data_IF_023314063595
#
_entry.id   IF_023314063595
#
_cell.length_a   1.000
_cell.length_b   1.000
_cell.length_c   1.000
_cell.angle_alpha   90.00
_cell.angle_beta   90.00
_cell.angle_gamma   90.00
#
_symmetry.space_group_name_H-M   'P 1'
#
loop_
_entity.id
_entity.type
_entity.pdbx_description
1 polymer ?
#
# COMPACT_ATOMS: atom_id res chain seq x y z
N UNK A 1 -14.59 -13.28 -9.84
CA UNK A 1 -13.27 -12.58 -10.22
C UNK A 1 -12.83 -12.41 -11.54
N UNK A 2 -13.07 -10.88 -11.46
CA UNK A 2 -12.81 -10.45 -12.86
C UNK A 2 -11.11 -9.98 -12.90
N UNK A 3 -10.68 -11.24 -14.13
CA UNK A 3 -8.75 -10.85 -14.43
C UNK A 3 -8.91 -10.22 -15.10
N UNK A 4 -9.69 -10.18 -16.32
CA UNK A 4 -9.51 -9.28 -17.41
C UNK A 4 -10.17 -7.56 -16.57
N UNK A 5 -9.34 -6.44 -17.43
CA UNK A 5 -9.61 -5.51 -17.28
C UNK A 5 -10.12 -4.08 -18.20
N UNK A 6 -11.37 -4.33 -19.04
CA UNK A 6 -11.57 -3.72 -19.82
C UNK A 6 -10.80 -2.70 -20.54
N UNK A 7 -10.23 -1.82 -21.02
CA UNK A 7 -9.80 -0.63 -21.81
C UNK A 7 -10.56 0.15 -21.39
N UNK A 8 -10.59 1.42 -20.56
CA UNK A 8 -11.98 2.86 -20.96
C UNK A 8 -12.15 3.43 -22.09
N UNK A 9 -13.50 3.24 -22.09
CA UNK A 9 -14.41 3.59 -23.66
C UNK A 9 -13.49 5.23 -23.26
N UNK A 10 -13.36 5.40 -24.61
CA UNK A 10 -12.65 7.10 -24.89
C UNK A 10 -13.88 8.14 -24.77
N UNK A 11 -14.10 8.79 -23.62
CA UNK A 11 -15.06 9.86 -23.48
C UNK A 11 -13.80 10.98 -23.67
N UNK A 12 -14.41 11.84 -24.18
CA UNK A 12 -13.98 13.05 -24.69
C UNK A 12 -14.74 14.33 -24.28
N UNK A 13 -13.94 14.64 -23.22
CA UNK A 13 -14.98 15.75 -21.85
C UNK A 13 -15.19 16.88 -22.97
N UNK A 14 -16.47 17.71 -22.96
CA UNK A 14 -17.18 19.22 -23.22
C UNK A 14 -15.50 20.03 -23.10
N UNK A 15 -14.18 20.15 -23.56
CA UNK A 15 -13.64 20.87 -22.83
C UNK A 15 -11.86 20.65 -23.58
N UNK A 16 -11.55 19.44 -24.13
CA UNK A 16 -10.63 19.19 -24.39
C UNK A 16 -9.99 17.74 -24.41
N UNK A 17 -8.48 17.27 -23.49
CA UNK A 17 -8.30 16.06 -23.52
C UNK A 17 -7.98 15.61 -21.98
N UNK A 18 -8.49 14.69 -21.17
CA UNK A 18 -8.47 14.56 -19.68
C UNK A 18 -6.78 13.45 -19.82
N UNK A 19 -6.11 13.32 -18.79
CA UNK A 19 -5.62 12.26 -18.85
C UNK A 19 -5.52 10.91 -19.06
N UNK A 20 -6.83 9.91 -18.88
CA UNK A 20 -7.19 9.25 -19.31
C UNK A 20 -7.11 8.86 -20.53
N UNK A 21 -8.24 10.38 -21.30
CA UNK A 21 -8.19 9.79 -22.88
C UNK A 21 -7.10 9.77 -23.49
N UNK A 22 -5.31 10.91 -23.27
CA UNK A 22 -4.41 11.11 -23.67
C UNK A 22 -3.53 9.60 -23.22
N UNK A 23 -3.81 8.80 -22.39
CA UNK A 23 -3.35 7.53 -22.15
C UNK A 23 -3.57 6.35 -23.04
N UNK A 24 -5.20 6.34 -22.88
CA UNK A 24 -5.82 5.43 -24.07
C UNK A 24 -5.56 5.52 -25.34
N UNK A 25 -5.04 6.74 -25.56
CA UNK A 25 -4.80 7.50 -27.25
C UNK A 25 -2.94 7.09 -27.52
N UNK A 26 -2.21 6.92 -26.27
CA UNK A 26 -0.90 7.17 -26.87
C UNK A 26 0.20 5.35 -26.36
N UNK A 27 -0.58 4.77 -25.48
CA UNK A 27 0.02 3.51 -25.13
C UNK A 27 -1.31 2.49 -25.55
N UNK A 28 -1.60 1.61 -26.20
CA UNK A 28 -2.01 0.43 -26.33
C UNK A 28 -3.22 0.55 -25.58
N UNK A 29 -4.99 0.79 -25.99
CA UNK A 29 -5.76 0.78 -25.35
C UNK A 29 -6.47 -1.04 -25.33
N UNK A 30 -5.48 -1.30 -25.08
CA UNK A 30 -5.41 -2.71 -24.91
C UNK A 30 -6.09 -3.03 -23.36
N UNK A 31 -7.20 -4.59 -23.43
CA UNK A 31 -7.34 -4.72 -21.86
C UNK A 31 -6.36 -4.74 -21.09
N UNK A 32 -5.97 -4.91 -19.94
CA UNK A 32 -5.28 -5.32 -18.92
C UNK A 32 -5.83 -6.66 -18.32
N UNK A 33 -4.29 -7.30 -17.32
CA UNK A 33 -4.89 -8.20 -16.63
C UNK A 33 -4.59 -8.27 -15.20
N UNK A 34 -5.57 -7.95 -14.38
CA UNK A 34 -5.21 -8.05 -13.13
C UNK A 34 -3.99 -8.57 -12.34
N UNK A 35 -4.00 -9.81 -13.24
CA UNK A 35 -2.63 -10.80 -12.37
C UNK A 35 -1.36 -10.18 -12.58
N UNK A 36 -1.14 -9.48 -13.82
CA UNK A 36 -0.03 -8.88 -14.45
C UNK A 36 0.37 -7.09 -13.60
N UNK A 37 0.60 -7.07 -12.42
CA UNK A 37 0.51 -5.82 -12.36
C UNK A 37 2.40 -5.18 -12.24
N UNK A 38 1.89 -3.83 -12.66
CA UNK A 38 3.40 -2.95 -12.68
C UNK A 38 3.55 -2.14 -12.22
N UNK A 39 3.24 -2.00 -10.89
CA UNK A 39 3.18 -1.26 -9.59
C UNK A 39 3.35 -1.71 -8.40
N UNK A 40 3.96 -1.49 -7.19
CA UNK A 40 3.30 -1.94 -5.91
C UNK A 40 2.00 -1.67 -5.72
N UNK A 41 1.30 -0.55 -5.40
CA UNK A 41 -0.37 -0.34 -5.28
C UNK A 41 -1.03 -1.49 -6.27
N UNK A 42 -0.68 -1.83 -7.71
CA UNK A 42 -1.49 -2.74 -8.44
C UNK A 42 -0.86 -4.34 -7.74
N UNK A 43 0.15 -4.39 -7.16
CA UNK A 43 0.38 -5.98 -6.92
C UNK A 43 -0.33 -5.89 -5.42
N UNK A 44 -0.22 -5.40 -4.39
CA UNK A 44 -1.11 -4.58 -3.18
C UNK A 44 -3.00 -5.33 -3.75
N UNK A 45 -3.33 -4.82 -4.74
CA UNK A 45 -5.11 -5.36 -5.38
C UNK A 45 -4.88 -6.40 -5.39
N UNK A 46 -3.76 -6.78 -6.47
CA UNK A 46 -3.89 -7.95 -7.21
C UNK A 46 -3.88 -9.50 -6.42
N UNK A 47 -3.08 -8.88 -5.28
CA UNK A 47 -3.22 -10.57 -3.84
C UNK A 47 -4.01 -9.97 -3.16
N UNK A 48 -4.30 -9.09 -2.44
CA UNK A 48 -6.15 -8.92 -1.67
C UNK A 48 -7.11 -9.36 -2.44
N UNK A 49 -7.54 -8.83 -3.90
CA UNK A 49 -8.97 -9.38 -4.33
C UNK A 49 -8.99 -8.44 -5.42
N UNK A 50 -8.42 -9.53 -6.51
CA UNK A 50 -8.64 -8.92 -8.12
C UNK A 50 -10.15 -8.40 -8.20
N UNK A 51 -11.24 -8.33 -8.07
CA UNK A 51 -12.48 -7.58 -7.66
C UNK A 51 -12.43 -6.13 -7.78
N UNK A 52 -11.14 -5.74 -6.89
CA UNK A 52 -10.77 -4.16 -6.85
C UNK A 52 -9.66 -3.36 -7.32
N UNK A 53 -9.78 -4.50 -8.31
CA UNK A 53 -8.88 -3.66 -9.88
C UNK A 53 -9.17 -3.44 -10.88
N UNK A 54 -9.11 -1.95 -10.60
CA UNK A 54 -9.87 -1.18 -11.59
C UNK A 54 -8.52 -0.68 -12.96
N UNK A 55 -8.62 0.18 -14.31
CA UNK A 55 -7.89 -0.09 -15.26
C UNK A 55 -6.78 0.47 -15.14
N UNK A 56 -5.66 0.44 -14.71
CA UNK A 56 -4.43 1.34 -14.88
C UNK A 56 -3.38 0.24 -13.76
N UNK A 57 -2.40 1.00 -13.34
CA UNK A 57 -0.95 0.09 -13.65
C UNK A 57 -0.95 -1.46 -14.40
N UNK A 58 -1.74 -2.21 -14.54
CA UNK A 58 -1.51 -3.61 -15.25
C UNK A 58 -1.02 -3.45 -16.53
N UNK A 59 0.02 -5.06 -16.63
CA UNK A 59 0.21 -5.06 -17.99
C UNK A 59 -0.89 -5.70 -19.02
N UNK A 60 -0.48 -5.59 -20.25
CA UNK A 60 -1.62 -5.83 -21.42
C UNK A 60 -2.08 -7.75 -20.64
N UNK A 61 -3.32 -7.96 -21.07
CA UNK A 61 -4.23 -8.83 -21.13
C UNK A 61 -3.55 -9.41 -22.18
N UNK A 62 -3.20 -10.97 -22.02
CA UNK A 62 -3.37 -12.16 -23.37
C UNK A 62 -4.18 -12.43 -24.10
N UNK A 63 -5.73 -12.04 -24.00
CA UNK A 63 -6.31 -12.40 -24.35
C UNK A 63 -7.26 -11.28 -24.76
N UNK A 64 -7.28 -10.67 -25.71
CA UNK A 64 -6.97 -9.36 -26.43
C UNK A 64 -8.95 -9.44 -27.20
N UNK A 65 -9.71 -10.27 -26.68
CA UNK A 65 -11.06 -10.48 -27.11
C UNK A 65 -11.75 -9.61 -25.96
N UNK A 66 -13.04 -9.28 -26.72
CA UNK A 66 -14.11 -8.52 -25.77
C UNK A 66 -14.85 -9.56 -24.77
N UNK A 67 -14.54 -11.14 -24.88
CA UNK A 67 -15.06 -11.93 -23.72
C UNK A 67 -14.17 -12.54 -23.55
N UNK A 68 -13.02 -12.53 -22.60
CA UNK A 68 -11.98 -13.06 -22.63
C UNK A 68 -12.04 -14.85 -21.28
N UNK A 69 -11.81 -15.73 -21.85
CA UNK A 69 -11.93 -17.16 -20.59
C UNK A 69 -11.08 -16.80 -19.70
N UNK A 70 -11.02 -16.45 -18.71
CA UNK A 70 -10.21 -16.31 -17.43
C UNK A 70 -9.97 -17.39 -16.81
N UNK A 71 -10.89 -18.60 -16.88
CA UNK A 71 -10.32 -19.76 -16.09
C UNK A 71 -9.00 -20.42 -17.14
N UNK A 72 -8.92 -20.40 -18.54
CA UNK A 72 -8.29 -21.18 -19.42
C UNK A 72 -7.13 -20.00 -19.73
N UNK A 73 -7.04 -19.36 -19.18
CA UNK A 73 -5.92 -18.01 -19.38
C UNK A 73 -4.41 -18.86 -18.79
N UNK A 74 -3.32 -18.66 -19.72
CA UNK A 74 -2.17 -19.03 -19.18
C UNK A 74 -1.56 -18.25 -18.49
N UNK A 75 -1.62 -16.78 -18.38
CA UNK A 75 -1.70 -16.05 -16.69
C UNK A 75 -2.42 -16.62 -15.56
N UNK A 76 -3.23 -17.38 -15.63
CA UNK A 76 -4.19 -17.43 -14.26
C UNK A 76 -3.58 -18.93 -13.92
N UNK A 77 -3.04 -19.58 -15.15
CA UNK A 77 -2.46 -21.22 -14.74
C UNK A 77 -1.78 -21.35 -14.30
N UNK A 78 -0.57 -20.15 -14.21
CA UNK A 78 0.76 -19.66 -14.13
C UNK A 78 0.82 -18.91 -13.28
N UNK A 79 -0.51 -18.72 -12.19
CA UNK A 79 -0.25 -18.73 -11.01
C UNK A 79 -0.19 -19.65 -9.84
N UNK A 80 -0.79 -20.88 -10.61
CA UNK A 80 -0.59 -22.02 -9.66
C UNK A 80 0.57 -22.70 -9.84
N UNK A 81 1.58 -22.13 -10.56
CA UNK A 81 3.10 -22.76 -10.83
C UNK A 81 3.80 -22.01 -10.17
N UNK A 82 4.54 -22.58 -8.91
CA UNK A 82 5.39 -21.73 -8.19
C UNK A 82 6.92 -21.03 -9.14
N UNK A 83 7.03 -21.87 -10.06
CA UNK A 83 7.83 -20.98 -11.27
C UNK A 83 9.22 -20.37 -10.56
N UNK A 84 9.58 -19.41 -10.07
CA UNK A 84 10.74 -19.25 -9.01
C UNK A 84 10.24 -18.70 -7.89
N UNK A 85 11.05 -19.52 -6.74
CA UNK A 85 11.19 -19.40 -5.31
C UNK A 85 11.75 -17.81 -5.01
N UNK A 86 11.79 -17.70 -3.88
CA UNK A 86 12.52 -17.25 -3.17
C UNK A 86 13.24 -18.04 -2.02
N UNK A 87 14.85 -17.46 -2.36
CA UNK A 87 15.44 -18.50 -1.21
C UNK A 87 16.39 -17.78 -0.25
N UNK A 88 15.09 -17.06 0.60
CA UNK A 88 15.61 -16.35 1.91
C UNK A 88 15.46 -17.50 2.76
N UNK A 89 16.85 -17.32 3.87
CA UNK A 89 16.38 -18.09 4.98
C UNK A 89 15.47 -17.48 6.25
N UNK A 90 15.26 -16.26 6.02
CA UNK A 90 14.24 -15.66 6.94
C UNK A 90 13.01 -16.30 6.82
N UNK A 91 11.66 -14.99 7.17
CA UNK A 91 10.52 -15.26 6.93
C UNK A 91 10.09 -13.42 6.61
N UNK A 92 11.37 -12.81 6.16
CA UNK A 92 10.99 -11.70 5.31
C UNK A 92 12.11 -11.43 4.36
N UNK A 93 11.96 -10.77 3.23
CA UNK A 93 13.13 -10.63 2.48
C UNK A 93 12.60 -8.73 1.59
N UNK A 94 13.32 -8.22 1.90
CA UNK A 94 13.40 -6.80 1.02
C UNK A 94 13.28 -6.71 -0.67
N UNK A 95 12.35 -5.99 -0.98
CA UNK A 95 12.50 -6.12 -2.65
C UNK A 95 12.83 -4.47 -3.18
N UNK A 96 14.36 -4.60 -3.45
CA UNK A 96 14.19 -3.33 -4.16
C UNK A 96 13.96 -2.64 -5.93
N UNK A 97 13.90 -2.26 -6.31
CA UNK A 97 12.76 -1.92 -7.13
C UNK A 97 13.74 -0.88 -8.02
N UNK A 98 14.65 -1.22 -9.06
CA UNK A 98 15.77 -0.27 -9.76
C UNK A 98 14.89 -0.14 -10.91
N UNK A 99 14.17 1.14 -11.26
CA UNK A 99 13.41 1.85 -12.49
C UNK A 99 14.54 2.22 -13.22
N UNK A 100 14.74 1.96 -14.60
CA UNK A 100 15.35 2.07 -15.50
C UNK A 100 14.85 2.67 -16.50
N UNK A 101 15.35 3.87 -17.70
CA UNK A 101 14.79 3.87 -18.81
C UNK A 101 15.16 2.92 -20.25
N UNK A 102 14.64 2.32 -20.24
CA UNK A 102 14.50 1.43 -21.68
C UNK A 102 14.39 1.67 -22.52
N UNK A 103 15.16 1.56 -24.42
CA UNK A 103 14.14 2.06 -25.61
C UNK A 103 15.80 3.15 -25.42
N UNK A 104 14.93 3.60 -27.04
CA UNK A 104 15.87 4.65 -27.73
C UNK A 104 15.01 5.98 -28.22
N UNK A 105 15.84 6.82 -27.95
CA UNK A 105 15.21 8.62 -28.09
C UNK A 105 13.92 8.71 -27.88
N UNK A 106 12.74 8.39 -28.99
CA UNK A 106 11.50 8.67 -28.79
C UNK A 106 10.80 7.54 -28.31
N UNK A 107 10.98 6.41 -28.20
CA UNK A 107 10.52 4.61 -27.78
C UNK A 107 11.17 4.48 -26.31
N UNK A 108 11.78 5.34 -25.41
CA UNK A 108 12.06 5.10 -24.30
C UNK A 108 11.08 5.44 -23.02
N UNK A 109 11.26 4.21 -22.18
CA UNK A 109 9.74 4.00 -21.31
C UNK A 109 10.66 3.38 -20.28
N UNK A 110 9.90 3.93 -19.12
CA UNK A 110 10.49 3.11 -17.55
C UNK A 110 10.17 2.21 -17.42
N UNK A 111 10.69 0.96 -16.97
CA UNK A 111 10.75 -0.29 -16.85
C UNK A 111 11.84 -0.31 -15.56
N UNK A 112 10.96 -1.38 -15.04
CA UNK A 112 10.93 -1.97 -13.30
C UNK A 112 11.93 -2.79 -13.46
N UNK A 113 12.92 -3.13 -12.81
CA UNK A 113 13.56 -4.39 -12.52
C UNK A 113 13.42 -4.74 -11.07
N UNK A 114 13.08 -5.68 -10.32
CA UNK A 114 13.41 -5.85 -8.77
C UNK A 114 14.71 -6.57 -8.49
N UNK A 115 15.03 -6.50 -7.23
CA UNK A 115 16.17 -7.58 -6.54
C UNK A 115 15.31 -7.84 -5.14
N UNK A 116 16.07 -8.84 -4.82
CA UNK A 116 15.94 -9.17 -3.50
C UNK A 116 16.75 -9.15 -2.70
N UNK A 117 17.10 -8.77 -1.75
CA UNK A 117 17.95 -8.13 -0.48
C UNK A 117 17.60 -8.48 1.04
N UNK A 118 18.23 -8.36 1.70
CA UNK A 118 18.39 -8.51 3.09
C UNK A 118 17.57 -7.76 3.72
N UNK A 119 17.55 -6.48 3.31
CA UNK A 119 17.07 -4.75 3.59
C UNK A 119 17.18 -3.65 2.96
N UNK A 120 16.70 -2.22 3.58
CA UNK A 120 16.74 -1.11 2.76
C UNK A 120 18.07 -0.82 2.50
N UNK A 121 18.66 -1.36 3.24
CA UNK A 121 20.41 -0.61 3.44
C UNK A 121 21.19 -1.03 2.60
N UNK A 122 20.93 -1.98 1.79
CA UNK A 122 22.17 -2.72 1.14
C UNK A 122 22.53 -2.19 -0.22
N UNK A 123 23.83 -1.69 -0.62
CA UNK A 123 24.12 -1.21 -1.57
C UNK A 123 24.69 -1.95 -2.65
N UNK A 124 24.80 -3.17 -2.00
CA UNK A 124 25.06 -4.00 -3.40
C UNK A 124 23.94 -5.20 -3.79
N UNK A 125 22.66 -4.61 -3.62
CA UNK A 125 21.56 -5.42 -4.00
C UNK A 125 21.56 -5.88 -5.27
N UNK A 126 22.60 -5.46 -6.25
CA UNK A 126 22.15 -6.00 -7.69
C UNK A 126 23.34 -6.86 -8.28
N UNK A 127 23.49 -7.79 -6.88
CA UNK A 127 24.05 -9.35 -7.10
C UNK A 127 22.88 -10.33 -7.45
N UNK A 128 22.30 -10.53 -8.24
CA UNK A 128 21.64 -11.71 -8.78
C UNK A 128 20.77 -11.62 -10.03
N UNK A 129 19.99 -12.00 -10.62
CA UNK A 129 19.54 -12.02 -11.47
C UNK A 129 17.75 -11.47 -11.09
N UNK A 130 17.41 -10.41 -12.03
CA UNK A 130 16.19 -9.43 -11.20
C UNK A 130 14.83 -10.03 -11.46
N UNK A 131 14.07 -9.75 -10.75
CA UNK A 131 13.04 -10.11 -10.43
C UNK A 131 11.96 -9.23 -11.55
N UNK A 132 10.90 -9.58 -12.05
CA UNK A 132 9.93 -8.83 -12.51
C UNK A 132 8.47 -9.01 -11.86
N UNK A 133 7.38 -7.81 -12.04
CA UNK A 133 6.11 -7.62 -11.18
C UNK A 133 5.86 -9.08 -11.54
N UNK A 134 5.34 -9.47 -12.36
CA UNK A 134 4.73 -10.75 -12.85
C UNK A 134 5.16 -11.94 -12.02
N UNK A 135 6.67 -12.41 -12.25
CA UNK A 135 7.11 -13.16 -10.65
C UNK A 135 6.89 -13.13 -9.65
N UNK A 136 7.16 -11.64 -9.37
CA UNK A 136 6.67 -11.27 -7.96
C UNK A 136 5.13 -11.53 -7.49
N UNK A 137 4.20 -11.52 -8.53
CA UNK A 137 2.83 -11.56 -8.40
C UNK A 137 2.34 -12.76 -8.37
N UNK A 138 3.45 -14.40 -8.43
CA UNK A 138 3.03 -15.28 -8.05
C UNK A 138 3.78 -15.93 -6.90
N UNK A 139 4.50 -15.02 -6.28
CA UNK A 139 4.97 -15.87 -4.68
C UNK A 139 3.83 -15.96 -3.79
N UNK A 140 3.02 -16.82 -4.18
CA UNK A 140 1.66 -17.32 -3.06
C UNK A 140 2.16 -17.91 -1.55
N UNK A 141 3.63 -18.03 -1.25
CA UNK A 141 3.97 -18.35 0.18
C UNK A 141 4.69 -16.97 1.36
N UNK A 142 4.22 -15.56 0.28
CA UNK A 142 4.44 -14.51 0.51
C UNK A 142 3.57 -13.84 0.75
N UNK A 143 3.46 -12.98 1.42
CA UNK A 143 2.73 -11.42 1.59
C UNK A 143 3.01 -10.40 1.06
N UNK A 144 2.61 -9.35 0.76
CA UNK A 144 3.34 -8.01 0.10
C UNK A 144 2.85 -7.24 1.55
N UNK A 145 4.24 -6.50 1.87
CA UNK A 145 4.22 -5.84 3.53
C UNK A 145 4.16 -4.39 2.13
N UNK A 146 5.00 -3.58 3.75
CA UNK A 146 5.13 -2.32 3.65
C UNK A 146 6.11 -1.39 2.27
N UNK A 147 5.70 -0.59 1.93
CA UNK A 147 6.42 0.17 0.78
C UNK A 147 7.58 0.95 1.53
N UNK A 148 9.08 1.07 1.40
CA UNK A 148 10.07 1.25 1.85
C UNK A 148 10.39 2.94 0.47
N UNK A 149 10.27 3.90 0.71
CA UNK A 149 11.53 4.79 0.26
C UNK A 149 12.49 6.01 0.91
N UNK A 150 13.83 5.23 0.82
CA UNK A 150 14.78 6.01 0.84
C UNK A 150 15.70 6.66 0.29
N UNK A 151 17.34 7.10 0.21
CA UNK A 151 18.20 7.78 -0.60
C UNK A 151 19.00 6.78 -1.80
N UNK A 152 18.38 5.53 -1.47
CA UNK A 152 18.71 4.65 -2.68
C UNK A 152 17.41 4.35 -3.49
N UNK A 153 16.48 4.52 -3.09
CA UNK A 153 14.79 4.76 -4.07
C UNK A 153 13.84 4.13 -3.03
N UNK A 154 12.99 3.47 -4.54
CA UNK A 154 11.98 2.80 -3.26
C UNK A 154 12.20 1.03 -3.70
N UNK A 155 11.12 0.68 -2.61
CA UNK A 155 11.10 -0.73 -2.47
C UNK A 155 10.08 -0.85 -1.54
N UNK A 156 9.82 -2.08 -1.27
CA UNK A 156 9.05 -3.35 0.07
C UNK A 156 9.28 -4.29 0.25
N UNK A 157 8.55 -4.72 1.63
CA UNK A 157 8.51 -5.80 2.09
C UNK A 157 8.02 -7.07 1.50
N UNK A 158 8.48 -8.35 1.59
CA UNK A 158 7.58 -9.55 1.42
C UNK A 158 7.76 -10.18 2.71
N UNK A 159 6.50 -10.83 3.33
CA UNK A 159 6.77 -11.44 4.57
C UNK A 159 6.07 -12.69 4.01
N UNK A 160 7.04 -14.12 4.72
CA UNK A 160 6.48 -15.17 4.18
C UNK A 160 4.84 -15.62 5.46
N UNK A 161 4.31 -16.14 4.66
CA UNK A 161 2.99 -16.27 4.93
C UNK A 161 2.97 -17.68 5.19
N UNK A 162 2.60 -17.18 6.85
CA UNK A 162 2.56 -18.56 7.98
C UNK A 162 1.80 -19.85 7.43
N UNK A 163 2.69 -20.76 7.75
CA UNK A 163 2.37 -21.84 6.99
C UNK A 163 1.75 -22.93 7.77
N UNK A 164 0.72 -22.31 8.53
CA UNK A 164 -0.53 -23.14 9.08
C UNK A 164 -1.43 -23.90 8.24
N UNK A 165 -1.79 -25.46 8.71
CA UNK A 165 -2.50 -26.46 7.83
C UNK A 165 -4.18 -25.51 8.20
N UNK A 166 -4.34 -25.06 7.42
CA UNK A 166 -6.04 -24.45 7.13
C UNK A 166 -6.73 -25.73 6.89
N UNK A 167 -7.54 -26.28 7.90
CA UNK A 167 -9.13 -26.43 8.29
C UNK A 167 -9.94 -25.34 7.90
N UNK A 168 -10.84 -25.21 7.18
CA UNK A 168 -11.88 -24.43 7.08
C UNK A 168 -12.43 -24.03 8.62
N UNK A 169 -11.78 -23.52 9.15
CA UNK A 169 -12.10 -23.23 10.32
C UNK A 169 -13.46 -21.81 10.14
N UNK A 170 -14.51 -22.48 10.22
CA UNK A 170 -16.03 -21.76 11.26
C UNK A 170 -14.90 -20.58 12.10
N UNK A 171 -13.77 -20.15 11.84
CA UNK A 171 -13.90 -18.88 12.59
C UNK A 171 -14.67 -17.71 12.48
N UNK A 172 -15.60 -17.72 13.33
CA UNK A 172 -15.93 -16.37 13.16
C UNK A 172 -14.78 -15.22 14.26
N UNK A 173 -14.73 -14.94 12.74
CA UNK A 173 -13.10 -13.57 13.20
C UNK A 173 -13.34 -13.03 13.95
N UNK A 174 -12.65 -12.71 15.02
CA UNK A 174 -12.33 -11.72 15.94
C UNK A 174 -12.45 -10.57 15.51
N UNK A 175 -13.15 -9.96 15.44
CA UNK A 175 -13.06 -8.29 14.97
C UNK A 175 -11.65 -8.04 14.52
N UNK A 176 -11.37 -7.77 13.69
CA UNK A 176 -10.32 -7.42 13.29
C UNK A 176 -9.87 -6.18 13.70
N UNK A 177 -8.70 -5.87 14.98
CA UNK A 177 -8.36 -4.22 15.40
C UNK A 177 -8.03 -3.47 14.45
N UNK A 178 -8.61 -2.06 14.65
CA UNK A 178 -8.30 -0.75 14.30
C UNK A 178 -7.20 -0.14 14.91
N UNK A 179 -6.27 0.19 14.11
CA UNK A 179 -5.59 1.17 14.57
C UNK A 179 -6.26 2.64 15.60
N UNK A 180 -6.88 3.56 14.53
CA UNK A 180 -7.78 4.33 15.12
C UNK A 180 -8.26 4.09 16.35
N UNK A 181 -8.91 3.25 16.31
CA UNK A 181 -10.03 2.55 17.77
C UNK A 181 -9.02 2.29 19.13
N UNK A 182 -7.73 1.97 18.44
CA UNK A 182 -6.76 1.45 19.54
C UNK A 182 -6.23 2.78 20.21
N UNK A 183 -5.85 4.04 19.13
CA UNK A 183 -5.42 5.17 19.85
C UNK A 183 -6.63 6.18 20.70
N UNK A 184 -8.04 5.89 19.87
CA UNK A 184 -9.14 6.50 20.43
C UNK A 184 -9.38 5.94 21.68
N UNK A 185 -9.18 4.53 22.29
CA UNK A 185 -9.20 3.94 23.44
C UNK A 185 -8.13 4.45 24.29
N UNK A 186 -7.13 4.62 23.61
CA UNK A 186 -5.47 4.89 24.67
C UNK A 186 -6.12 6.83 25.11
N UNK A 187 -6.21 7.37 23.81
CA UNK A 187 -6.97 8.75 24.51
C UNK A 187 -7.61 8.63 25.69
N UNK A 188 -9.22 8.25 25.12
CA UNK A 188 -10.11 8.02 26.16
C UNK A 188 -9.66 7.85 27.57
N UNK A 189 -8.82 6.73 27.67
CA UNK A 189 -7.96 6.91 28.72
C UNK A 189 -7.23 7.51 29.43
N UNK A 190 -7.49 8.31 28.57
CA UNK A 190 -6.23 9.53 29.67
C UNK A 190 -7.41 10.73 29.87
N UNK A 191 -8.86 10.46 29.54
CA UNK A 191 -9.70 11.47 29.91
C UNK A 191 -10.24 12.29 28.59
N UNK A 192 -9.33 12.16 27.46
CA UNK A 192 -9.30 12.38 26.35
C UNK A 192 -10.21 12.16 25.23
N UNK A 193 -11.61 13.02 24.72
CA UNK A 193 -12.33 12.63 23.70
C UNK A 193 -11.36 12.88 22.70
N UNK A 194 -11.93 11.69 21.49
CA UNK A 194 -11.17 10.92 20.34
C UNK A 194 -12.63 10.93 19.51
N UNK A 195 -11.73 10.92 17.72
CA UNK A 195 -13.20 10.16 16.88
C UNK A 195 -11.90 10.09 15.97
N UNK A 196 -12.55 8.94 15.25
CA UNK A 196 -11.72 8.81 13.56
C UNK A 196 -12.70 9.47 12.43
N UNK A 197 -12.24 10.78 12.05
CA UNK A 197 -12.81 11.25 11.14
C UNK A 197 -11.91 11.54 9.55
N UNK A 198 -12.77 11.60 8.84
CA UNK A 198 -11.88 11.93 7.47
C UNK A 198 -11.68 13.29 7.32
N UNK A 199 -10.31 13.30 6.51
CA UNK A 199 -9.41 14.66 6.15
C UNK A 199 -9.36 14.64 4.89
N UNK A 200 -9.88 13.79 3.79
CA UNK A 200 -9.84 13.99 2.42
C UNK A 200 -9.10 13.06 1.85
N UNK A 201 -8.84 12.72 0.42
CA UNK A 201 -8.30 11.64 -0.18
C UNK A 201 -8.38 10.67 0.38
N UNK A 202 -10.10 9.83 0.65
CA UNK A 202 -10.05 8.89 1.77
C UNK A 202 -8.89 8.30 2.78
N UNK A 203 -8.54 9.31 2.96
CA UNK A 203 -7.58 9.14 4.51
C UNK A 203 -8.33 9.88 5.66
N UNK A 204 -8.34 8.88 6.86
CA UNK A 204 -8.78 9.50 8.09
C UNK A 204 -7.57 9.79 8.77
N UNK A 205 -7.96 10.84 10.22
CA UNK A 205 -7.33 10.85 11.23
C UNK A 205 -7.74 10.76 12.46
N UNK A 206 -7.30 10.04 13.34
CA UNK A 206 -7.84 10.77 15.09
C UNK A 206 -7.90 12.21 15.22
N UNK A 207 -9.11 12.69 15.00
CA UNK A 207 -8.93 14.03 16.18
C UNK A 207 -9.26 14.18 17.57
N UNK A 208 -8.84 15.10 18.10
CA UNK A 208 -8.92 15.79 19.39
C UNK A 208 -9.27 16.95 19.23
N UNK A 209 -9.79 17.37 19.81
CA UNK A 209 -10.62 18.91 20.28
C UNK A 209 -10.08 19.62 21.46
N UNK A 210 -9.28 20.28 21.17
CA UNK A 210 -8.32 21.11 22.06
C UNK A 210 -8.79 23.04 21.69
N UNK A 211 -8.61 23.95 23.23
CA UNK A 211 -8.82 25.18 23.09
C UNK A 211 -7.52 25.71 22.40
N UNK A 212 -8.49 26.74 21.17
CA UNK A 212 -7.65 27.08 20.24
C UNK A 212 -7.31 26.16 18.77
N UNK A 213 -7.72 24.68 19.28
CA UNK A 213 -7.65 24.00 17.45
C UNK A 213 -7.77 22.91 17.74
N UNK A 214 -7.11 21.77 17.27
CA UNK A 214 -7.66 20.32 17.11
C UNK A 214 -5.84 19.69 16.64
N UNK A 215 -5.65 18.63 17.55
CA UNK A 215 -4.68 17.32 17.19
C UNK A 215 -5.06 16.57 16.41
N UNK A 216 -4.52 16.15 15.40
CA UNK A 216 -4.79 15.38 14.28
C UNK A 216 -4.05 14.22 14.37
N UNK A 217 -4.50 12.79 14.55
CA UNK A 217 -2.76 11.58 14.54
C UNK A 217 -3.47 10.77 13.54
N UNK A 218 -2.69 9.97 12.63
CA UNK A 218 -3.08 9.23 11.29
C UNK A 218 -1.36 8.67 11.72
N UNK A 219 -2.05 7.03 11.59
CA UNK A 219 -0.69 5.99 11.46
C UNK A 219 -0.56 5.81 10.15
N UNK A 220 0.47 6.61 9.53
CA UNK A 220 1.64 6.94 7.98
C UNK A 220 0.67 7.65 7.43
N UNK A 221 -0.30 7.69 6.72
CA UNK A 221 -1.77 8.13 6.08
C UNK A 221 -3.09 8.64 6.12
N UNK A 222 -3.04 7.52 7.15
CA UNK A 222 -4.75 7.13 7.64
C UNK A 222 -4.88 6.42 8.92
N UNK A 223 -5.92 6.54 9.98
CA UNK A 223 -6.20 5.66 11.39
C UNK A 223 -6.87 4.72 11.21
N UNK A 224 -7.88 4.81 10.37
CA UNK A 224 -8.73 3.32 10.21
C UNK A 224 -8.27 2.25 8.65
N UNK A 225 -7.13 1.63 9.29
CA UNK A 225 -6.70 0.21 8.74
C UNK A 225 -6.35 -0.49 10.10
N UNK A 226 -6.03 -2.06 9.67
CA UNK A 226 -6.25 -2.93 10.82
C UNK A 226 -4.77 -2.46 11.27
N UNK A 227 -4.89 -2.90 12.59
CA UNK A 227 -3.69 -2.99 13.48
C UNK A 227 -2.24 -3.41 13.33
N UNK A 228 -2.84 -4.12 12.59
CA UNK A 228 -1.18 -5.42 12.18
C UNK A 228 -0.63 -4.12 10.71
N UNK A 229 -0.96 -3.68 10.29
CA UNK A 229 -0.40 -2.92 9.30
C UNK A 229 -0.41 -1.32 9.66
N UNK A 230 -0.22 -1.05 11.25
CA UNK A 230 0.44 -0.12 11.62
C UNK A 230 1.89 -0.15 11.59
N UNK A 231 2.48 1.13 11.59
CA UNK A 231 3.75 1.60 11.03
C UNK A 231 4.24 2.44 12.33
N UNK A 232 3.71 4.03 12.44
CA UNK A 232 3.96 4.87 13.07
C UNK A 232 2.63 5.86 13.45
N UNK A 233 2.19 6.38 14.87
CA UNK A 233 1.28 7.42 14.84
C UNK A 233 2.45 8.40 14.55
N UNK A 234 1.53 9.47 13.75
CA UNK A 234 2.18 11.18 13.49
C UNK A 234 0.84 11.39 14.05
N UNK A 235 1.47 12.83 15.08
CA UNK A 235 0.21 13.30 15.93
C UNK A 235 0.87 15.42 15.59
N UNK A 236 0.22 16.01 15.53
CA UNK A 236 0.11 17.65 14.70
C UNK A 236 -1.21 18.03 15.67
N UNK A 237 -0.58 19.62 16.12
CA UNK A 237 -1.77 20.25 16.71
C UNK A 237 -1.73 21.17 15.47
N UNK A 238 -3.14 21.91 15.25
CA UNK A 238 -3.34 22.81 13.94
C UNK A 238 -4.10 23.86 14.70
N UNK A 239 -4.04 25.24 14.51
CA UNK A 239 -4.50 26.19 15.45
C UNK A 239 -5.25 26.61 14.46
N UNK A 240 -6.74 26.76 14.65
CA UNK A 240 -7.87 27.51 14.16
C UNK A 240 -8.04 27.08 12.93
N UNK A 241 -7.20 25.47 12.37
CA UNK A 241 -7.85 24.81 11.42
C UNK A 241 -6.87 24.98 10.36
N UNK A 242 -5.81 25.70 10.40
CA UNK A 242 -4.70 26.67 9.67
C UNK A 242 -3.93 25.28 8.95
N UNK A 243 -4.10 24.84 8.03
CA UNK A 243 -3.05 23.49 7.74
C UNK A 243 -1.91 24.20 7.73
N UNK A 244 -1.30 25.27 7.44
CA UNK A 244 -0.04 26.54 7.37
C UNK A 244 0.55 26.21 8.68
N UNK A 245 0.27 26.01 9.47
CA UNK A 245 0.54 26.66 10.80
C UNK A 245 0.66 25.25 11.77
N UNK A 246 0.95 24.40 11.37
CA UNK A 246 1.04 22.91 12.18
C UNK A 246 1.97 22.88 12.95
N UNK A 247 2.40 22.13 14.39
CA UNK A 247 3.12 22.14 15.49
C UNK A 247 2.71 20.61 15.83
N UNK A 248 3.97 19.83 14.89
CA UNK A 248 4.09 18.22 15.42
C UNK A 248 4.48 18.16 17.22
N UNK A 249 3.60 17.05 17.30
CA UNK A 249 3.05 16.85 18.93
C UNK A 249 4.09 15.51 18.81
N UNK A 250 3.52 14.35 18.23
CA UNK A 250 4.29 13.21 18.83
C UNK A 250 5.01 12.28 17.00
N UNK A 251 5.81 11.92 16.90
CA UNK A 251 6.21 11.31 15.76
C UNK A 251 7.06 9.56 16.16
N UNK A 252 6.33 8.83 15.98
CA UNK A 252 6.49 7.19 16.27
C UNK A 252 7.77 6.61 15.32
N UNK A 253 8.51 6.05 16.08
CA UNK A 253 10.07 5.52 15.71
C UNK A 253 9.45 4.70 14.94
N UNK A 254 8.35 4.04 14.91
CA UNK A 254 8.63 2.77 13.85
C UNK A 254 8.95 1.02 14.31
N UNK A 255 8.83 1.51 15.79
CA UNK A 255 9.62 -0.46 16.27
C UNK A 255 8.86 -0.86 17.18
N UNK A 256 7.65 0.01 17.80
CA UNK A 256 6.59 -0.15 18.44
C UNK A 256 5.57 -0.77 17.90
N UNK A 257 4.51 -1.95 19.04
CA UNK A 257 3.43 -2.51 17.85
C UNK A 257 2.44 -1.62 17.98
N UNK A 258 0.94 -1.64 17.60
CA UNK A 258 -0.07 -0.76 17.53
C UNK A 258 -0.48 -0.11 18.81
N UNK A 259 -0.65 -1.05 20.31
CA UNK A 259 -1.12 -0.94 21.20
C UNK A 259 0.36 0.22 22.00
N UNK A 260 1.34 -0.45 22.00
CA UNK A 260 2.40 0.62 22.37
C UNK A 260 2.75 1.50 21.68
N UNK A 261 2.37 1.70 20.66
CA UNK A 261 2.85 3.29 19.74
C UNK A 261 1.25 3.88 20.27
N UNK A 262 0.19 3.70 20.15
CA UNK A 262 -0.61 4.24 20.51
C UNK A 262 -0.78 4.49 21.89
N UNK A 263 -0.05 3.90 23.03
CA UNK A 263 -0.14 4.77 24.32
C UNK A 263 1.10 5.30 24.42
N UNK A 264 2.02 5.34 23.49
CA UNK A 264 3.09 6.24 23.57
C UNK A 264 2.23 7.67 23.00
N UNK A 265 1.74 7.47 22.23
CA UNK A 265 0.70 8.47 21.35
C UNK A 265 0.22 9.35 22.18
N UNK A 266 -0.51 9.05 22.88
CA UNK A 266 -2.13 9.32 23.25
C UNK A 266 -1.13 9.71 24.93
N UNK A 267 -0.26 9.73 25.37
CA UNK A 267 0.58 10.29 26.91
C UNK A 267 1.19 11.31 26.01
N UNK A 268 1.84 11.44 24.77
CA UNK A 268 2.71 12.39 24.79
C UNK A 268 1.49 13.71 24.20
N UNK A 269 0.12 13.20 23.59
CA UNK A 269 -0.85 14.24 23.62
C UNK A 269 -1.37 14.75 24.59
N UNK A 270 -1.38 13.96 25.79
CA UNK A 270 -2.43 14.74 26.99
C UNK A 270 -0.86 15.57 27.32
N UNK A 271 -0.06 15.52 27.98
CA UNK A 271 1.06 16.00 28.31
C UNK A 271 1.35 17.37 27.62
N UNK A 272 1.06 17.30 26.12
CA UNK A 272 1.04 18.43 25.42
C UNK A 272 -0.38 19.54 25.62
N UNK A 273 -1.11 18.48 25.90
CA UNK A 273 -2.47 19.29 25.99
C UNK A 273 -2.27 20.20 27.52
N UNK A 274 -1.92 19.46 28.54
CA UNK A 274 -1.40 20.06 29.68
C UNK A 274 -1.13 21.20 29.83
N UNK A 275 0.23 21.18 28.80
CA UNK A 275 1.03 22.45 28.64
C UNK A 275 0.41 23.07 28.19
N UNK A 276 -0.52 23.42 27.50
CA UNK A 276 -1.08 24.27 26.18
C UNK A 276 -2.65 25.33 26.82
N UNK A 277 -2.89 24.07 28.01
CA UNK A 277 -4.31 24.72 28.13
C UNK A 277 -4.06 24.82 29.77
#
# INVERSE_FOLDING_TARGET
MPLHLPGPEPVRPAGGWNRFSLNAHMTTPDAQCALCPRSWAALLDSRRDTRLCAWGPYGSCVAATAAPDCTACPVFAARNDPGRSVEAGGDHVFVRIDRRIAGEMFTAFPVDRMWLTAGPGDADFRTGEPWTWDQVSRLTAWTVGRRVLDETGEGFWLHRTPTGPTAPADTATAPEENAGQILCLALSAQGHAAAVIPTGGNCTAVAVTVPGGEILATDDACADHQAADHDRWFAAFYPDHDPGDRTDVYTGIGTLDAHQDAAACAAVIADWIRANT
#
